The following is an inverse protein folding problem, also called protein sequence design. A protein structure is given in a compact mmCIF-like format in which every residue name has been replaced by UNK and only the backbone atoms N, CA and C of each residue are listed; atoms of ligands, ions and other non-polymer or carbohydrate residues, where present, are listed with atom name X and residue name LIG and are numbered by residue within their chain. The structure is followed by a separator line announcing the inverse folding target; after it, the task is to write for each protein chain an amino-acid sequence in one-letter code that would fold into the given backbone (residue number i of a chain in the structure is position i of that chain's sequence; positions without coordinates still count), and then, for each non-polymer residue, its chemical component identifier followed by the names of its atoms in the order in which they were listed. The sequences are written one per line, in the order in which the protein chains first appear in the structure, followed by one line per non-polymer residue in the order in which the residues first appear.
data_IF_491003488499
#
_entry.id   IF_491003488499
#
_cell.length_a   1.000
_cell.length_b   1.000
_cell.length_c   1.000
_cell.angle_alpha   90.00
_cell.angle_beta   90.00
_cell.angle_gamma   90.00
#
_symmetry.space_group_name_H-M   'P 1'
#
loop_
_entity.id
_entity.type
_entity.pdbx_description
1 polymer ?
#
# COMPACT_ATOMS: atom_id res chain seq x y z
N UNK A 1 44.92 24.29 11.21
CA UNK A 1 43.51 24.06 10.93
C UNK A 1 43.36 23.04 11.66
N UNK A 2 42.49 23.01 12.59
CA UNK A 2 42.15 21.30 13.66
C UNK A 2 41.26 20.50 13.22
N UNK A 3 41.86 19.10 12.15
CA UNK A 3 41.23 18.00 11.82
C UNK A 3 39.88 18.01 13.14
N UNK A 4 38.92 17.84 11.53
CA UNK A 4 37.44 17.54 12.41
C UNK A 4 37.42 16.08 12.54
N UNK A 5 36.90 15.53 13.64
CA UNK A 5 36.98 14.14 14.22
C UNK A 5 36.30 13.70 13.61
N UNK A 6 36.24 11.94 13.16
CA UNK A 6 35.39 11.44 12.29
C UNK A 6 33.88 11.32 12.77
N UNK A 7 33.50 11.47 14.15
CA UNK A 7 32.35 11.98 14.73
C UNK A 7 32.03 13.06 14.13
N UNK A 8 32.43 14.16 14.29
CA UNK A 8 31.82 15.36 13.19
C UNK A 8 31.90 15.42 11.60
N UNK A 9 32.51 14.35 11.33
CA UNK A 9 32.13 14.48 9.91
C UNK A 9 31.02 13.67 10.10
N UNK A 10 30.38 12.42 10.22
CA UNK A 10 29.22 11.73 10.25
C UNK A 10 27.86 13.04 10.68
N UNK A 11 28.35 13.86 11.74
CA UNK A 11 26.88 15.16 11.98
C UNK A 11 27.19 15.53 11.16
N UNK A 12 27.94 16.10 10.36
CA UNK A 12 28.26 17.12 9.11
C UNK A 12 27.10 16.13 7.69
N UNK A 13 27.66 14.97 7.48
CA UNK A 13 27.14 14.47 6.75
C UNK A 13 25.42 14.18 6.46
N UNK A 14 25.44 13.36 8.17
CA UNK A 14 23.81 13.22 8.48
C UNK A 14 22.93 14.78 8.50
N UNK A 15 23.39 15.50 8.67
CA UNK A 15 23.33 16.86 8.51
C UNK A 15 22.57 17.47 7.23
N UNK A 16 23.95 17.19 6.27
CA UNK A 16 23.58 17.15 4.85
C UNK A 16 22.74 16.67 4.31
N UNK A 17 22.20 15.33 4.68
CA UNK A 17 21.71 14.00 3.90
C UNK A 17 20.37 15.06 4.35
N UNK A 18 20.35 15.04 5.79
CA UNK A 18 18.58 15.77 6.20
C UNK A 18 18.70 17.04 5.64
N UNK A 19 19.54 18.07 5.53
CA UNK A 19 19.13 19.59 4.79
C UNK A 19 18.70 19.00 3.02
N UNK A 20 19.32 18.41 2.52
CA UNK A 20 19.11 17.71 0.83
C UNK A 20 17.89 17.06 1.05
N UNK A 21 17.75 16.47 1.40
CA UNK A 21 16.30 15.59 2.11
C UNK A 21 15.08 16.76 2.06
N UNK A 22 15.41 17.70 3.22
CA UNK A 22 14.78 19.43 3.14
C UNK A 22 14.28 19.99 2.39
N UNK A 23 15.33 19.71 1.59
CA UNK A 23 15.33 20.93 0.56
C UNK A 23 14.88 20.11 -0.99
N UNK A 24 14.92 18.81 -0.77
CA UNK A 24 14.07 18.06 -1.57
C UNK A 24 12.10 18.65 -1.61
N UNK A 25 12.31 18.20 -0.06
CA UNK A 25 10.97 18.09 0.08
C UNK A 25 9.83 19.79 0.15
N UNK A 26 10.84 20.92 0.10
CA UNK A 26 10.32 21.78 0.15
C UNK A 26 10.56 22.65 -1.17
N UNK A 27 11.75 22.37 -2.21
CA UNK A 27 12.16 22.78 -3.59
C UNK A 27 11.57 22.96 -4.20
N UNK A 28 10.21 21.90 -4.65
CA UNK A 28 9.18 21.76 -5.65
C UNK A 28 8.36 22.54 -5.55
N UNK A 29 7.84 23.73 -4.86
CA UNK A 29 6.74 24.80 -5.28
C UNK A 29 7.16 26.22 -5.41
N UNK A 30 8.33 26.32 -5.34
CA UNK A 30 8.67 27.88 -5.41
C UNK A 30 8.51 28.41 -7.08
N UNK A 31 7.77 28.36 -7.82
CA UNK A 31 7.55 28.55 -8.77
C UNK A 31 7.16 30.38 -8.73
N UNK A 32 7.88 30.82 -9.64
CA UNK A 32 8.35 32.32 -9.44
C UNK A 32 7.27 33.44 -9.91
N UNK A 33 6.98 34.02 -8.92
CA UNK A 33 5.88 35.67 -8.62
C UNK A 33 7.00 36.44 -8.50
N UNK A 34 7.14 37.05 -9.73
CA UNK A 34 7.97 38.50 -9.81
C UNK A 34 7.30 39.31 -9.09
N UNK A 35 7.66 40.33 -8.43
CA UNK A 35 6.74 41.51 -7.89
C UNK A 35 7.05 42.96 -8.64
N UNK A 36 5.57 43.36 -9.21
CA UNK A 36 5.23 44.28 -9.96
C UNK A 36 4.07 45.39 -9.12
N UNK A 37 4.64 46.23 -8.07
CA UNK A 37 4.30 47.52 -8.01
C UNK A 37 3.05 47.88 -8.39
N UNK A 38 2.35 48.31 -7.32
CA UNK A 38 1.87 49.49 -6.57
C UNK A 38 0.48 49.78 -6.69
N UNK A 39 -0.15 50.49 -5.48
CA UNK A 39 -1.32 51.56 -5.03
C UNK A 39 -2.92 50.62 -5.49
N UNK A 40 -3.72 50.73 -4.30
CA UNK A 40 -4.24 51.80 -3.99
C UNK A 40 -5.59 51.33 -2.64
N UNK A 41 -5.14 51.85 -1.46
CA UNK A 41 -6.01 52.25 -0.54
C UNK A 41 -7.59 51.82 -1.01
N UNK A 42 -8.39 51.71 -0.10
CA UNK A 42 -9.70 52.32 0.30
C UNK A 42 -10.02 51.46 1.86
N UNK A 43 -10.84 51.86 2.57
CA UNK A 43 -11.27 51.40 3.54
C UNK A 43 -12.26 50.66 4.02
N UNK A 44 -12.57 50.24 5.94
CA UNK A 44 -13.60 49.40 6.22
C UNK A 44 -14.79 49.48 6.36
N UNK A 45 -15.54 48.41 6.02
CA UNK A 45 -17.19 48.25 6.52
C UNK A 45 -17.53 47.43 7.67
N UNK A 46 -17.86 47.93 8.45
CA UNK A 46 -18.59 47.12 9.93
C UNK A 46 -19.77 46.27 9.86
N UNK A 47 -20.21 45.74 10.52
CA UNK A 47 -20.98 44.76 10.55
C UNK A 47 -20.98 43.14 10.16
N UNK A 48 -21.38 42.21 11.04
CA UNK A 48 -21.99 41.92 12.14
C UNK A 48 -22.06 40.82 12.89
N UNK A 49 -21.91 40.65 14.18
CA UNK A 49 -21.53 39.53 15.01
C UNK A 49 -23.35 37.99 14.45
N UNK A 50 -23.36 37.39 14.66
CA UNK A 50 -24.21 35.95 14.63
C UNK A 50 -23.73 35.41 15.57
N UNK A 51 -24.54 34.99 17.04
CA UNK A 51 -23.87 33.66 17.67
C UNK A 51 -25.20 32.67 16.92
N UNK A 52 -24.52 31.34 16.63
CA UNK A 52 -26.19 30.07 16.45
C UNK A 52 -24.59 29.26 17.01
N UNK A 53 -25.29 28.89 18.39
CA UNK A 53 -24.12 27.35 19.37
C UNK A 53 -25.14 26.35 18.78
N UNK A 54 -25.05 25.58 17.68
CA UNK A 54 -25.36 24.50 17.55
C UNK A 54 -25.15 23.03 18.18
N UNK A 55 -25.70 22.41 19.26
CA UNK A 55 -25.13 21.50 19.85
C UNK A 55 -24.48 19.99 18.96
N UNK A 56 -23.25 19.68 18.73
CA UNK A 56 -23.28 18.77 18.23
C UNK A 56 -23.36 16.91 19.15
N UNK A 57 -24.35 16.53 18.11
CA UNK A 57 -24.65 15.04 18.95
C UNK A 57 -23.25 14.06 18.88
N UNK A 58 -23.02 13.10 19.80
CA UNK A 58 -22.09 12.23 19.44
C UNK A 58 -21.64 11.66 18.74
N UNK A 59 -20.93 11.62 17.66
CA UNK A 59 -20.72 10.52 17.02
C UNK A 59 -20.28 9.04 16.90
N UNK A 60 -21.33 8.44 16.72
CA UNK A 60 -21.64 6.74 17.56
C UNK A 60 -21.14 5.95 15.97
N UNK A 61 -20.23 4.88 16.30
CA UNK A 61 -19.64 4.07 15.38
C UNK A 61 -19.96 4.30 13.54
N UNK A 62 -19.08 4.01 12.72
CA UNK A 62 -19.29 3.79 11.53
C UNK A 62 -20.30 2.71 11.26
N UNK A 63 -21.47 2.09 11.30
CA UNK A 63 -22.20 1.16 10.94
C UNK A 63 -22.69 1.09 9.54
N UNK A 64 -22.68 0.33 9.28
CA UNK A 64 -23.14 -0.67 7.65
C UNK A 64 -24.28 -0.09 7.52
N UNK A 65 -25.03 1.09 7.94
CA UNK A 65 -26.49 1.39 7.01
C UNK A 65 -26.23 2.17 5.43
N UNK A 66 -25.40 1.70 4.83
CA UNK A 66 -24.90 2.16 3.62
C UNK A 66 -25.00 0.81 2.26
N UNK A 67 -25.20 0.07 2.94
CA UNK A 67 -25.82 -1.39 2.25
C UNK A 67 -27.14 -1.84 1.82
N UNK A 68 -28.27 -0.72 2.75
CA UNK A 68 -29.48 -0.22 2.64
C UNK A 68 -30.33 0.15 1.17
N UNK A 69 -29.38 1.04 0.38
CA UNK A 69 -29.71 2.16 -0.57
C UNK A 69 -29.83 1.61 -1.49
N UNK A 70 -28.96 0.87 -2.39
CA UNK A 70 -28.92 0.34 -3.29
C UNK A 70 -29.81 -0.52 -4.23
N UNK A 71 -31.10 -0.70 -4.34
CA UNK A 71 -31.61 -1.95 -4.53
C UNK A 71 -32.83 -1.08 -5.06
N UNK A 72 -33.10 -0.48 -6.48
CA UNK A 72 -33.73 0.18 -7.25
C UNK A 72 -33.19 0.15 -8.60
N UNK A 73 -33.95 -0.89 -9.43
CA UNK A 73 -33.46 -0.93 -11.12
C UNK A 73 -34.54 0.36 -11.79
N UNK A 74 -33.61 1.02 -12.10
CA UNK A 74 -33.96 1.93 -13.17
C UNK A 74 -33.98 1.34 -14.70
N UNK A 75 -34.45 0.78 -15.91
CA UNK A 75 -33.52 0.48 -16.57
C UNK A 75 -33.83 1.44 -17.64
N UNK A 76 -32.36 1.35 -18.64
CA UNK A 76 -32.40 2.04 -19.68
C UNK A 76 -31.38 1.66 -20.73
N UNK A 77 -32.07 1.64 -21.83
CA UNK A 77 -31.42 0.57 -23.09
C UNK A 77 -29.97 1.34 -23.56
N UNK A 78 -28.70 0.20 -23.64
CA UNK A 78 -27.79 0.19 -24.44
C UNK A 78 -27.63 -0.41 -25.69
N UNK A 79 -27.29 0.41 -26.93
CA UNK A 79 -27.04 -0.04 -28.14
C UNK A 79 -25.65 -0.37 -27.86
N UNK A 80 -25.33 -1.51 -28.97
CA UNK A 80 -23.78 -2.20 -29.06
C UNK A 80 -23.13 -1.45 -30.19
N UNK A 81 -21.65 -0.97 -29.97
CA UNK A 81 -20.50 -1.13 -30.98
C UNK A 81 -19.65 -1.78 -30.50
N UNK A 82 -19.47 -2.85 -31.23
CA UNK A 82 -17.81 -3.63 -31.36
C UNK A 82 -16.75 -2.65 -32.11
N UNK A 83 -15.61 -3.09 -30.87
CA UNK A 83 -14.71 -2.75 -31.81
C UNK A 83 -13.25 -3.76 -31.32
N UNK A 84 -13.04 -4.28 -32.02
CA UNK A 84 -11.51 -5.64 -31.93
C UNK A 84 -10.22 -4.41 -32.10
N UNK A 85 -8.72 -4.64 -31.34
CA UNK A 85 -7.95 -5.14 -31.76
C UNK A 85 -6.87 -4.64 -31.01
N UNK A 86 -5.44 -5.07 -30.84
CA UNK A 86 -4.56 -4.84 -30.70
C UNK A 86 -3.84 -4.85 -29.28
N UNK A 87 -2.08 -5.20 -29.68
CA UNK A 87 -1.26 -6.05 -30.39
C UNK A 87 -0.07 -5.97 -29.35
N UNK A 88 0.45 -7.19 -29.51
CA UNK A 88 1.09 -7.57 -28.91
C UNK A 88 2.67 -7.49 -29.18
N UNK A 89 4.13 -6.56 -27.93
CA UNK A 89 4.51 -6.10 -28.54
C UNK A 89 6.09 -6.53 -27.58
N UNK A 90 6.77 -7.33 -27.90
CA UNK A 90 7.96 -7.72 -27.15
C UNK A 90 9.04 -6.71 -26.69
N UNK A 91 9.50 -6.84 -25.81
CA UNK A 91 10.77 -6.05 -25.87
C UNK A 91 11.21 -6.83 -24.21
N UNK A 92 12.82 -7.01 -24.67
CA UNK A 92 13.62 -7.57 -23.67
C UNK A 92 14.26 -6.75 -22.08
N UNK A 93 14.36 -7.64 -21.18
CA UNK A 93 15.47 -6.87 -20.33
C UNK A 93 15.11 -6.45 -18.92
N UNK A 94 14.49 -7.79 -18.11
CA UNK A 94 14.37 -6.35 -16.80
C UNK A 94 14.85 -7.27 -15.80
N UNK A 95 15.95 -7.24 -14.74
CA UNK A 95 16.88 -7.91 -13.52
C UNK A 95 15.82 -8.45 -13.06
N UNK A 96 16.55 -9.82 -13.03
CA UNK A 96 15.64 -10.93 -12.17
C UNK A 96 15.36 -11.09 -10.71
N UNK A 97 15.15 -9.98 -10.46
CA UNK A 97 14.44 -10.03 -8.83
C UNK A 97 14.21 -11.62 -8.44
N UNK A 98 14.61 -12.18 -7.88
CA UNK A 98 14.13 -13.44 -7.00
C UNK A 98 12.96 -13.73 -6.33
N UNK A 99 11.78 -13.61 -6.73
CA UNK A 99 10.60 -13.37 -6.47
C UNK A 99 9.68 -13.84 -7.10
N UNK A 100 8.82 -15.67 -6.77
CA UNK A 100 7.98 -16.20 -7.00
C UNK A 100 6.88 -15.72 -7.97
N UNK A 101 7.14 -16.80 -9.26
CA UNK A 101 5.93 -15.81 -9.73
C UNK A 101 4.91 -16.77 -9.17
N UNK A 102 3.57 -16.28 -9.11
CA UNK A 102 2.13 -17.43 -9.19
C UNK A 102 1.15 -18.03 -9.73
N UNK A 103 1.89 -18.59 -10.90
CA UNK A 103 1.68 -19.07 -11.90
C UNK A 103 1.48 -20.75 -11.03
N UNK A 104 1.97 -21.32 -10.10
CA UNK A 104 1.63 -22.55 -9.69
C UNK A 104 0.54 -22.82 -9.08
N UNK A 105 -0.23 -22.05 -8.43
CA UNK A 105 -1.49 -22.02 -7.39
C UNK A 105 -3.28 -22.07 -7.38
N UNK A 106 -3.01 -22.63 -9.23
CA UNK A 106 -3.99 -22.62 -9.60
C UNK A 106 -4.61 -24.27 -9.81
N UNK A 107 -4.95 -24.94 -8.44
CA UNK A 107 -5.45 -26.51 -8.59
C UNK A 107 -6.65 -26.08 -9.12
N UNK A 108 -6.95 -26.66 -10.82
CA UNK A 108 -8.01 -26.78 -11.33
C UNK A 108 -8.84 -27.84 -10.87
N UNK A 109 -9.89 -27.86 -9.57
CA UNK A 109 -11.16 -29.04 -9.79
C UNK A 109 -12.23 -28.63 -10.22
N UNK A 110 -12.34 -29.13 -11.54
CA UNK A 110 -13.10 -29.15 -12.60
C UNK A 110 -14.34 -30.55 -12.20
N UNK A 111 -15.68 -30.49 -12.47
CA UNK A 111 -16.76 -31.53 -12.31
C UNK A 111 -16.64 -32.86 -12.73
N UNK A 112 -16.23 -33.99 -12.46
CA UNK A 112 -16.05 -34.94 -13.19
C UNK A 112 -17.33 -35.01 -14.25
N UNK A 113 -17.98 -34.74 -15.23
CA UNK A 113 -18.09 -35.15 -16.12
C UNK A 113 -17.74 -36.56 -16.95
N UNK A 114 -18.50 -37.98 -17.07
CA UNK A 114 -18.40 -38.91 -17.43
C UNK A 114 -18.67 -38.88 -18.88
N UNK A 115 -17.82 -39.08 -19.75
CA UNK A 115 -18.46 -40.25 -20.99
C UNK A 115 -17.57 -39.52 -22.34
N UNK A 116 -16.16 -40.16 -22.88
CA UNK A 116 -16.02 -40.27 -23.61
C UNK A 116 -14.57 -40.66 -24.23
N UNK A 117 -14.11 -41.71 -24.43
CA UNK A 117 -12.82 -42.75 -24.59
C UNK A 117 -12.27 -42.13 -26.05
N UNK A 118 -11.48 -40.88 -25.68
CA UNK A 118 -10.52 -40.69 -26.20
C UNK A 118 -9.15 -40.80 -25.80
N UNK A 119 -8.39 -41.60 -26.69
CA UNK A 119 -7.21 -41.93 -25.81
C UNK A 119 -6.08 -40.78 -26.46
N UNK A 120 -5.69 -39.97 -25.08
CA UNK A 120 -5.15 -38.37 -25.22
C UNK A 120 -4.26 -38.87 -24.15
N UNK A 121 -2.79 -39.42 -25.45
CA UNK A 121 -1.67 -39.36 -25.40
C UNK A 121 -1.33 -38.09 -24.31
N UNK A 122 -0.69 -38.90 -23.10
CA UNK A 122 -0.62 -38.74 -21.94
C UNK A 122 1.29 -37.96 -21.83
N UNK A 123 1.19 -36.83 -22.11
CA UNK A 123 2.37 -35.77 -22.46
C UNK A 123 2.99 -35.58 -20.95
N UNK A 124 4.26 -36.48 -20.91
CA UNK A 124 4.68 -36.65 -19.59
C UNK A 124 5.24 -35.30 -19.23
N UNK A 125 4.84 -34.40 -18.48
CA UNK A 125 5.17 -32.95 -18.24
C UNK A 125 6.63 -33.22 -17.06
N UNK A 126 7.77 -32.41 -17.52
CA UNK A 126 8.80 -32.74 -16.98
C UNK A 126 8.39 -32.42 -15.25
N UNK A 127 8.51 -33.25 -14.45
CA UNK A 127 8.64 -33.00 -12.80
C UNK A 127 9.55 -31.79 -12.79
N UNK A 128 9.27 -31.02 -11.73
CA UNK A 128 10.29 -29.75 -11.76
C UNK A 128 10.95 -29.82 -11.05
N UNK A 129 12.57 -29.56 -11.71
CA UNK A 129 13.97 -29.68 -10.57
C UNK A 129 13.80 -29.32 -9.62
N UNK A 130 13.95 -29.84 -8.81
CA UNK A 130 14.01 -29.53 -6.98
C UNK A 130 15.13 -28.55 -7.10
N UNK A 131 15.14 -27.11 -6.96
CA UNK A 131 15.99 -26.02 -6.71
C UNK A 131 17.28 -26.38 -5.94
N UNK A 132 18.50 -26.42 -5.99
CA UNK A 132 18.92 -26.78 -5.36
C UNK A 132 18.95 -26.27 -3.84
N UNK A 133 19.60 -27.12 -2.91
CA UNK A 133 19.73 -26.70 -1.26
C UNK A 133 20.37 -25.03 -1.25
N UNK A 134 19.54 -23.46 -1.45
CA UNK A 134 20.47 -22.68 -1.05
C UNK A 134 21.16 -22.79 0.37
N UNK A 135 22.31 -22.12 -0.02
CA UNK A 135 23.16 -22.54 1.12
C UNK A 135 22.61 -21.20 2.07
N UNK A 136 23.30 -21.05 3.38
CA UNK A 136 22.62 -20.14 4.42
C UNK A 136 23.47 -18.62 4.02
N UNK A 137 24.44 -18.46 3.88
CA UNK A 137 24.98 -17.89 3.55
C UNK A 137 24.88 -16.51 2.51
N UNK A 138 24.16 -17.45 1.47
CA UNK A 138 23.18 -16.59 0.14
C UNK A 138 21.83 -16.45 0.66
N UNK A 139 21.33 -17.08 2.03
CA UNK A 139 20.09 -16.54 1.93
C UNK A 139 19.66 -15.09 2.36
N UNK A 140 18.69 -14.58 1.70
CA UNK A 140 18.18 -12.99 2.05
C UNK A 140 17.28 -12.85 3.67
N UNK A 141 17.87 -14.50 4.45
CA UNK A 141 16.57 -14.09 5.43
C UNK A 141 17.65 -12.85 6.70
N UNK A 142 16.14 -12.78 6.93
CA UNK A 142 16.58 -11.64 8.73
C UNK A 142 17.56 -12.40 9.71
N UNK A 143 17.52 -13.95 9.50
CA UNK A 143 17.78 -14.51 10.65
C UNK A 143 19.57 -14.62 10.26
N UNK A 144 20.21 -13.98 9.10
CA UNK A 144 21.51 -14.12 8.72
C UNK A 144 22.12 -12.23 8.95
N UNK A 145 21.03 -11.42 9.47
CA UNK A 145 22.01 -10.09 10.15
C UNK A 145 22.46 -10.25 11.31
N UNK A 146 23.33 -9.29 11.19
CA UNK A 146 24.48 -9.35 12.43
C UNK A 146 23.49 -9.00 13.67
N UNK A 147 24.01 -9.65 14.47
CA UNK A 147 23.21 -9.60 15.56
C UNK A 147 22.82 -8.27 16.65
N UNK A 148 23.22 -7.26 16.28
CA UNK A 148 22.92 -5.76 16.68
C UNK A 148 21.79 -5.31 16.16
N UNK A 149 21.77 -5.33 14.55
CA UNK A 149 20.88 -5.11 13.62
C UNK A 149 19.27 -5.98 13.89
N UNK A 150 19.23 -6.94 14.19
CA UNK A 150 18.21 -8.05 14.31
C UNK A 150 16.91 -7.11 14.68
N UNK A 151 17.01 -7.07 15.99
CA UNK A 151 15.58 -6.37 16.56
C UNK A 151 16.02 -4.57 16.31
N UNK A 152 16.80 -3.57 15.98
CA UNK A 152 16.50 -2.83 15.84
C UNK A 152 15.94 -2.71 14.28
N UNK A 153 16.80 -3.47 13.32
CA UNK A 153 15.64 -3.81 12.17
C UNK A 153 14.51 -3.45 12.40
N UNK A 154 13.68 -4.26 12.80
CA UNK A 154 12.33 -4.72 12.70
C UNK A 154 11.51 -3.38 13.96
N UNK A 155 12.62 -2.74 14.83
CA UNK A 155 11.37 -2.12 15.47
C UNK A 155 11.48 -0.78 15.32
N UNK A 156 12.76 -0.22 14.39
CA UNK A 156 13.32 1.33 14.17
C UNK A 156 13.78 1.24 13.02
N UNK A 157 14.10 0.71 12.42
CA UNK A 157 15.12 1.13 11.18
C UNK A 157 14.25 1.05 10.08
N UNK A 158 13.48 -0.31 9.30
CA UNK A 158 12.48 -0.52 8.95
C UNK A 158 11.63 0.46 8.57
N UNK A 159 10.56 0.50 9.75
CA UNK A 159 9.45 1.46 10.47
C UNK A 159 9.38 3.27 10.10
N UNK A 160 11.25 3.47 10.46
CA UNK A 160 11.54 4.80 9.66
C UNK A 160 11.77 4.47 8.35
N UNK A 161 12.66 3.99 7.47
CA UNK A 161 12.17 3.88 6.84
C UNK A 161 11.47 3.57 5.53
N UNK A 162 10.76 2.91 5.72
CA UNK A 162 9.04 2.78 5.18
C UNK A 162 8.29 4.45 5.58
N UNK A 163 8.49 4.93 6.83
CA UNK A 163 7.99 6.81 6.66
C UNK A 163 8.79 7.19 6.42
N UNK A 164 10.00 7.40 5.35
CA UNK A 164 10.40 8.30 5.01
C UNK A 164 10.12 8.33 3.62
N UNK A 165 10.11 6.99 2.73
CA UNK A 165 9.75 6.71 1.67
C UNK A 165 8.31 6.34 1.79
N UNK A 166 7.36 6.88 2.38
CA UNK A 166 5.82 7.12 2.60
C UNK A 166 5.74 8.31 2.15
N UNK A 167 6.43 9.26 2.86
CA UNK A 167 6.09 10.82 2.50
C UNK A 167 7.00 11.04 1.07
N UNK A 168 7.49 10.34 0.02
CA UNK A 168 7.95 10.80 -0.71
C UNK A 168 6.99 11.31 -2.20
N UNK A 169 7.55 12.26 -2.96
CA UNK A 169 6.77 12.82 -4.34
C UNK A 169 6.89 12.34 -5.32
N UNK A 170 7.98 11.95 -5.49
CA UNK A 170 8.34 11.49 -7.04
C UNK A 170 8.15 10.66 -7.24
N UNK A 171 8.49 9.37 -6.67
CA UNK A 171 8.43 7.99 -6.59
C UNK A 171 8.27 7.05 -6.03
N UNK A 172 6.91 5.98 -6.47
CA UNK A 172 6.52 5.18 -6.07
C UNK A 172 7.21 3.43 -6.36
N UNK A 173 7.80 3.74 -7.28
CA UNK A 173 8.31 1.97 -7.76
C UNK A 173 10.39 2.21 -7.52
N UNK A 174 10.69 3.23 -8.08
CA UNK A 174 12.23 3.38 -8.43
C UNK A 174 12.61 3.86 -6.76
N UNK A 175 13.54 2.86 -6.28
CA UNK A 175 14.20 3.51 -5.06
C UNK A 175 15.59 4.12 -5.11
N UNK A 176 16.19 3.61 -6.70
CA UNK A 176 17.60 4.84 -6.71
C UNK A 176 17.05 6.20 -7.62
N UNK A 177 16.02 6.99 -7.53
CA UNK A 177 15.48 7.46 -8.24
C UNK A 177 16.30 9.17 -8.93
N UNK A 178 17.09 9.28 -7.57
CA UNK A 178 18.08 10.25 -7.35
C UNK A 178 18.94 10.12 -7.14
N UNK A 179 19.41 9.24 -7.51
CA UNK A 179 20.70 8.29 -8.30
C UNK A 179 21.13 6.87 -7.72
N UNK A 180 22.54 6.15 -8.38
CA UNK A 180 22.37 4.83 -7.87
C UNK A 180 22.53 4.59 -6.80
N UNK A 181 23.06 5.63 -5.89
CA UNK A 181 23.02 5.56 -4.61
C UNK A 181 22.70 5.17 -3.70
N UNK A 182 21.34 6.28 -3.79
CA UNK A 182 20.50 7.28 -3.14
C UNK A 182 19.70 5.91 -1.91
N UNK A 183 19.05 5.30 -2.24
CA UNK A 183 18.34 4.03 -1.17
C UNK A 183 19.52 3.93 0.05
N UNK A 184 20.99 3.50 -0.39
CA UNK A 184 22.26 3.36 0.21
C UNK A 184 22.23 3.97 1.43
N UNK A 185 22.38 5.80 0.72
CA UNK A 185 22.53 6.65 1.15
C UNK A 185 21.54 6.99 2.92
N UNK A 186 19.88 6.83 1.92
CA UNK A 186 19.58 7.02 3.05
C UNK A 186 19.76 5.89 4.08
N UNK A 187 19.28 4.70 3.79
CA UNK A 187 19.49 3.93 4.79
C UNK A 187 20.62 3.49 5.62
N UNK A 188 21.94 4.12 5.36
CA UNK A 188 23.25 4.05 6.11
C UNK A 188 22.74 5.49 7.21
N UNK A 189 21.93 6.71 6.72
CA UNK A 189 21.46 7.83 7.87
C UNK A 189 20.88 7.36 8.02
N UNK A 190 19.97 6.23 8.44
CA UNK A 190 19.30 5.55 9.53
C UNK A 190 19.48 5.02 9.97
N UNK A 191 20.48 4.12 9.84
CA UNK A 191 21.35 3.21 10.61
C UNK A 191 22.28 3.96 11.53
N UNK A 192 22.44 5.13 11.08
CA UNK A 192 23.82 5.81 12.53
C UNK A 192 22.39 6.83 12.94
N UNK A 193 21.37 7.32 12.82
CA UNK A 193 20.66 7.63 13.77
C UNK A 193 20.25 6.61 14.98
N UNK A 194 19.53 5.30 14.39
CA UNK A 194 19.31 4.08 14.98
C UNK A 194 20.00 4.10 16.14
N UNK A 195 21.25 3.33 15.45
CA UNK A 195 22.12 2.94 16.41
C UNK A 195 23.88 3.57 15.86
N UNK A 196 24.15 4.65 16.70
CA UNK A 196 24.74 5.10 16.62
C UNK A 196 26.12 4.74 16.81
N UNK A 197 26.43 3.93 17.76
CA UNK A 197 27.36 3.18 18.48
C UNK A 197 27.63 2.00 17.58
N UNK A 198 27.33 1.51 16.17
CA UNK A 198 27.77 0.70 15.21
C UNK A 198 28.35 1.56 14.44
N UNK A 199 29.73 1.23 14.20
CA UNK A 199 30.89 1.76 13.09
C UNK A 199 30.18 0.63 11.91
N UNK A 200 28.96 0.70 11.53
CA UNK A 200 28.49 -0.17 10.12
C UNK A 200 28.41 0.81 8.64
N UNK A 201 28.81 0.42 7.71
CA UNK A 201 29.16 0.99 6.56
C UNK A 201 27.95 -0.20 5.80
N UNK A 202 26.96 0.48 5.15
CA UNK A 202 26.09 -0.01 4.13
C UNK A 202 27.16 0.29 3.05
N UNK A 203 26.59 -1.42 2.13
CA UNK A 203 27.62 -1.40 0.56
C UNK A 203 25.62 -1.93 0.02
N UNK A 204 25.76 -1.83 -1.55
CA UNK A 204 24.70 -3.08 -2.22
C UNK A 204 24.87 -3.96 -2.36
N UNK A 205 26.39 -5.02 -1.89
CA UNK A 205 26.34 -6.23 -1.29
C UNK A 205 26.13 -6.79 0.13
N UNK A 206 25.86 -5.65 1.04
CA UNK A 206 25.38 -5.73 2.08
C UNK A 206 24.05 -6.45 2.38
N UNK A 207 23.97 -7.61 3.08
CA UNK A 207 22.66 -8.27 3.75
C UNK A 207 21.49 -7.46 4.13
N UNK A 208 22.14 -6.31 5.08
CA UNK A 208 21.35 -5.37 6.00
C UNK A 208 20.50 -4.52 4.75
N UNK A 209 21.18 -3.88 3.19
CA UNK A 209 20.77 -3.28 2.07
C UNK A 209 19.56 -4.51 1.62
N UNK A 210 20.18 -5.48 1.32
CA UNK A 210 19.09 -6.52 0.49
C UNK A 210 18.18 -6.57 0.95
N UNK A 211 18.11 -7.32 2.27
CA UNK A 211 17.02 -7.08 3.04
C UNK A 211 16.01 -5.73 3.29
N UNK A 212 16.26 -4.87 3.23
CA UNK A 212 15.64 -3.40 3.65
C UNK A 212 15.28 -2.89 1.72
N UNK A 213 15.79 -3.60 1.09
CA UNK A 213 15.33 -3.38 -0.78
C UNK A 213 14.17 -4.51 -0.48
N UNK A 214 14.22 -5.65 -0.32
CA UNK A 214 13.39 -6.38 -0.43
C UNK A 214 11.51 -5.96 0.53
N UNK A 215 12.46 -5.72 1.60
CA UNK A 215 11.31 -5.01 2.48
C UNK A 215 10.08 -4.05 2.00
N UNK A 216 10.71 -3.27 1.03
CA UNK A 216 10.19 -1.94 0.33
C UNK A 216 9.27 -2.82 -0.64
N UNK A 217 9.66 -3.62 -1.35
CA UNK A 217 8.97 -3.87 -2.13
C UNK A 217 7.58 -5.08 -1.88
N UNK A 218 8.04 -5.55 -0.56
CA UNK A 218 7.07 -6.36 0.27
C UNK A 218 6.23 -5.38 0.53
N UNK A 219 6.62 -4.06 0.83
CA UNK A 219 5.43 -3.30 1.46
C UNK A 219 4.71 -2.82 0.60
N UNK A 220 5.46 -2.50 -0.60
CA UNK A 220 4.22 -2.04 -1.80
C UNK A 220 3.39 -2.99 -2.33
N UNK A 221 4.05 -4.59 -2.17
CA UNK A 221 2.58 -5.59 -2.52
C UNK A 221 1.78 -5.76 -1.57
N UNK A 222 2.39 -5.41 -0.37
CA UNK A 222 1.32 -5.03 1.08
C UNK A 222 -0.24 -4.14 0.70
N UNK A 223 0.09 -3.35 0.27
CA UNK A 223 -1.16 -2.43 -0.50
C UNK A 223 -2.17 -3.16 -1.36
N UNK A 224 -1.57 -4.10 -2.12
CA UNK A 224 -2.24 -4.63 -3.42
C UNK A 224 -3.30 -5.89 -2.25
N UNK A 225 -2.55 -6.73 -1.71
CA UNK A 225 -2.97 -7.56 -1.08
C UNK A 225 -4.23 -7.06 -0.05
N UNK A 226 -3.92 -6.00 0.61
CA UNK A 226 -4.65 -5.33 1.51
C UNK A 226 -6.36 -5.06 0.86
N UNK A 227 -6.12 -4.26 -0.65
CA UNK A 227 -6.76 -4.28 -1.55
C UNK A 227 -7.88 -5.23 -1.73
N UNK A 228 -7.05 -6.34 -2.02
CA UNK A 228 -7.57 -7.62 -2.97
C UNK A 228 -8.38 -8.41 -1.62
N UNK A 229 -7.44 -8.29 -0.55
CA UNK A 229 -8.42 -8.81 0.61
C UNK A 229 -10.10 -8.31 0.62
N UNK A 230 -10.44 -6.87 1.24
CA UNK A 230 -11.04 -6.15 1.21
C UNK A 230 -12.54 -5.99 0.31
N UNK A 231 -11.96 -6.44 -1.03
CA UNK A 231 -12.93 -6.04 -2.24
C UNK A 231 -13.23 -7.61 -2.04
N UNK A 232 -12.52 -8.54 -2.01
CA UNK A 232 -12.47 -9.89 -2.16
C UNK A 232 -13.62 -10.29 -1.07
N UNK A 233 -13.23 -10.21 0.10
CA UNK A 233 -14.57 -10.35 1.18
C UNK A 233 -15.74 -10.20 0.86
N UNK A 234 -16.18 -8.46 -0.11
CA UNK A 234 -17.16 -8.26 -0.26
C UNK A 234 -17.75 -9.02 -1.25
N UNK A 235 -17.31 -9.54 -2.33
CA UNK A 235 -17.47 -10.01 -3.27
C UNK A 235 -17.75 -11.79 -3.02
N UNK A 236 -17.13 -12.52 -1.85
CA UNK A 236 -17.68 -13.62 -1.54
C UNK A 236 -19.09 -13.06 -0.70
N UNK A 237 -19.27 -12.07 -0.16
CA UNK A 237 -20.56 -12.07 0.59
C UNK A 237 -21.44 -12.00 -0.10
N UNK A 238 -21.32 -11.16 -1.54
CA UNK A 238 -22.58 -11.22 -2.57
C UNK A 238 -22.70 -12.75 -2.95
N UNK A 239 -21.64 -13.79 -3.38
CA UNK A 239 -21.75 -14.90 -3.70
C UNK A 239 -22.41 -15.41 -2.81
N UNK A 240 -22.43 -15.48 -1.47
CA UNK A 240 -23.10 -16.21 -0.56
C UNK A 240 -24.29 -15.69 -0.52
N UNK A 241 -24.95 -14.44 -0.70
CA UNK A 241 -26.20 -13.97 -0.93
C UNK A 241 -26.64 -14.52 -2.37
N UNK A 242 -25.91 -15.51 -2.79
CA UNK A 242 -26.47 -15.99 -4.58
C UNK A 242 -26.54 -14.88 -5.64
N UNK A 243 -25.55 -13.67 -5.32
CA UNK A 243 -25.58 -12.36 -6.99
C UNK A 243 -24.47 -13.48 -7.82
N UNK A 244 -25.49 -13.40 -8.97
CA UNK A 244 -25.03 -13.42 -10.44
C UNK A 244 -23.34 -13.17 -10.15
N UNK A 245 -22.98 -13.59 -11.58
CA UNK A 245 -21.36 -12.43 -12.39
C UNK A 245 -21.85 -10.85 -12.57
N UNK A 246 -23.35 -10.77 -13.06
CA UNK A 246 -23.52 -9.83 -13.56
C UNK A 246 -23.55 -8.81 -12.63
N UNK A 247 -24.31 -9.19 -11.46
CA UNK A 247 -24.60 -8.36 -9.96
C UNK A 247 -23.21 -7.80 -9.54
N UNK A 248 -22.53 -8.78 -9.73
CA UNK A 248 -20.74 -8.35 -9.46
C UNK A 248 -20.23 -7.25 -9.79
N UNK A 249 -20.48 -7.59 -11.07
CA UNK A 249 -19.67 -6.66 -12.40
C UNK A 249 -20.73 -5.39 -12.40
N UNK A 250 -21.57 -5.20 -11.96
CA UNK A 250 -22.64 -4.06 -12.22
C UNK A 250 -22.06 -3.48 -10.55
N UNK A 251 -21.82 -4.15 -9.16
CA UNK A 251 -21.30 -3.36 -8.24
C UNK A 251 -19.87 -2.95 -7.93
N UNK A 252 -19.12 -3.47 -8.79
CA UNK A 252 -17.59 -3.56 -9.18
C UNK A 252 -17.90 -1.84 -9.57
N UNK A 253 -18.76 -1.55 -11.14
CA UNK A 253 -18.71 -0.91 -12.00
C UNK A 253 -19.50 0.12 -11.29
N UNK A 254 -20.40 0.42 -10.10
CA UNK A 254 -21.08 1.03 -9.64
C UNK A 254 -20.09 1.61 -8.74
N UNK A 255 -19.04 0.98 -7.80
CA UNK A 255 -18.36 1.13 -6.74
C UNK A 255 -17.19 1.54 -7.22
N UNK A 256 -16.61 1.84 -8.05
CA UNK A 256 -15.51 2.12 -9.02
C UNK A 256 -15.57 3.34 -9.36
N UNK A 257 -16.75 3.95 -9.46
CA UNK A 257 -17.47 5.27 -10.18
C UNK A 257 -16.24 6.07 -9.98
N UNK A 258 -16.51 7.57 -10.22
CA UNK A 258 -16.07 8.90 -9.62
C UNK A 258 -16.70 8.76 -8.15
N UNK A 259 -18.00 8.61 -8.34
CA UNK A 259 -18.36 9.34 -7.30
C UNK A 259 -19.04 7.54 -6.01
N UNK A 260 -18.26 6.56 -6.97
CA UNK A 260 -18.37 5.00 -6.18
C UNK A 260 -18.03 5.11 -4.44
N UNK A 261 -18.78 4.08 -3.66
CA UNK A 261 -18.32 3.80 -2.40
C UNK A 261 -16.88 3.05 -2.59
N UNK A 262 -15.61 3.02 -3.61
CA UNK A 262 -14.12 2.55 -3.38
C UNK A 262 -13.91 3.96 -3.11
N UNK A 263 -14.18 5.06 -3.35
CA UNK A 263 -13.11 6.45 -3.10
C UNK A 263 -13.73 7.65 -2.13
N UNK A 264 -15.25 6.89 -1.63
CA UNK A 264 -15.96 8.38 -0.98
C UNK A 264 -16.56 6.76 0.64
N UNK A 265 -16.48 7.99 1.42
CA UNK A 265 -16.91 7.75 2.96
C UNK A 265 -18.76 6.90 3.00
N UNK A 266 -19.54 8.18 1.95
CA UNK A 266 -20.92 8.54 1.61
C UNK A 266 -20.58 8.88 0.23
N UNK A 267 -20.90 7.90 -0.67
CA UNK A 267 -21.20 7.50 -1.83
C UNK A 267 -22.64 8.68 -1.92
N UNK A 268 -22.32 9.16 -3.22
CA UNK A 268 -24.22 10.17 -3.66
C UNK A 268 -23.36 10.32 -5.40
N UNK A 269 -24.42 10.39 -5.92
CA UNK A 269 -24.49 10.52 -7.51
C UNK A 269 -24.41 11.86 -7.65
N UNK A 270 -24.69 12.80 -6.83
CA UNK A 270 -24.98 14.28 -6.95
C UNK A 270 -23.59 15.17 -5.99
N UNK A 271 -23.25 14.45 -4.81
CA UNK A 271 -22.87 15.44 -3.79
C UNK A 271 -22.15 14.51 -2.65
N UNK A 272 -21.58 13.41 -3.48
CA UNK A 272 -20.50 12.45 -2.68
C UNK A 272 -19.97 13.61 -1.37
N UNK A 273 -19.32 12.64 0.06
CA UNK A 273 -18.88 13.60 0.65
C UNK A 273 -18.13 12.26 1.81
N UNK A 274 -17.26 13.03 2.09
CA UNK A 274 -16.07 12.43 2.82
C UNK A 274 -14.75 11.18 1.62
N UNK A 275 -14.81 11.99 1.17
CA UNK A 275 -13.72 11.99 0.19
C UNK A 275 -12.47 11.18 0.55
N UNK A 276 -12.30 9.87 -0.20
CA UNK A 276 -11.34 9.11 0.28
C UNK A 276 -11.47 8.55 1.73
N UNK A 277 -12.56 9.01 2.35
CA UNK A 277 -12.94 8.11 3.64
C UNK A 277 -13.56 6.34 3.24
N UNK A 278 -13.29 6.25 2.06
CA UNK A 278 -14.17 4.50 1.74
C UNK A 278 -13.75 4.14 3.22
N UNK A 279 -14.18 3.10 3.24
CA UNK A 279 -13.63 1.68 3.98
C UNK A 279 -12.55 0.89 3.51
N UNK A 280 -12.35 0.95 2.33
CA UNK A 280 -11.28 0.17 1.31
C UNK A 280 -9.94 1.10 1.33
N UNK A 281 -10.43 2.47 1.07
CA UNK A 281 -9.03 3.40 1.04
C UNK A 281 -8.71 3.20 2.29
N UNK A 282 -9.36 3.58 3.58
CA UNK A 282 -8.82 3.23 4.73
C UNK A 282 -8.35 1.70 4.99
N UNK A 283 -9.21 0.82 4.92
CA UNK A 283 -8.38 -0.65 4.72
C UNK A 283 -6.35 -0.44 3.90
N UNK A 284 -6.75 -0.69 3.24
CA UNK A 284 -5.84 -0.31 2.21
C UNK A 284 -4.47 0.14 2.80
N UNK A 285 -4.68 1.39 3.27
CA UNK A 285 -3.63 2.56 3.64
C UNK A 285 -3.10 2.72 5.21
N UNK A 286 -4.57 1.77 6.18
CA UNK A 286 -3.58 1.20 7.13
C UNK A 286 -2.39 0.65 6.99
N UNK A 287 -2.22 -0.63 6.00
CA UNK A 287 -0.70 -1.30 6.08
C UNK A 287 0.54 -0.58 6.07
N UNK A 288 0.61 0.96 5.76
CA UNK A 288 1.26 2.09 6.12
C UNK A 288 1.88 2.45 7.19
N UNK A 289 0.41 2.76 7.91
CA UNK A 289 0.29 3.25 9.21
C UNK A 289 0.64 1.96 10.16
N UNK A 290 0.22 0.57 10.05
CA UNK A 290 1.25 -0.47 11.06
C UNK A 290 2.53 -0.57 10.30
N UNK A 291 3.31 -0.81 9.11
CA UNK A 291 4.41 -1.12 9.25
C UNK A 291 5.18 0.62 9.74
N UNK A 292 5.51 1.85 9.78
CA UNK A 292 6.14 2.53 10.40
C UNK A 292 5.98 2.83 11.81
N UNK A 293 4.68 1.79 12.28
CA UNK A 293 5.10 1.51 13.55
C UNK A 293 6.32 1.45 14.84
N UNK A 294 6.80 2.46 14.79
CA UNK A 294 8.08 2.20 15.80
C UNK A 294 8.93 3.06 15.10
N UNK A 295 8.65 4.09 14.11
CA UNK A 295 9.66 5.13 13.44
C UNK A 295 9.82 6.02 14.42
N UNK A 296 11.02 6.48 13.81
CA UNK A 296 11.89 7.70 15.05
C UNK A 296 11.92 8.97 14.38
N UNK A 297 11.18 9.14 13.07
CA UNK A 297 10.73 10.51 12.45
C UNK A 297 9.87 11.09 13.26
N UNK A 298 10.33 12.02 13.64
CA UNK A 298 9.47 13.09 14.33
C UNK A 298 8.72 14.06 13.53
N UNK A 299 9.36 14.61 12.37
CA UNK A 299 8.05 14.93 11.44
C UNK A 299 8.10 14.54 10.59
N UNK A 300 6.55 13.76 10.16
CA UNK A 300 5.98 12.96 9.18
C UNK A 300 5.33 13.63 8.68
N UNK A 301 5.62 14.48 7.50
CA UNK A 301 4.91 14.92 6.25
C UNK A 301 4.06 14.37 5.81
N UNK A 302 3.15 14.76 5.03
CA UNK A 302 1.88 13.90 4.64
C UNK A 302 2.54 12.38 3.44
N UNK A 303 1.85 11.07 4.13
CA UNK A 303 2.38 9.88 3.42
C UNK A 303 2.04 9.85 1.93
N UNK A 304 2.58 10.86 1.45
CA UNK A 304 1.81 10.84 -0.43
C UNK A 304 1.91 9.54 -1.41
N UNK A 305 3.47 8.99 -0.96
CA UNK A 305 3.61 8.19 -1.99
C UNK A 305 2.75 6.97 -1.35
N UNK A 306 2.53 7.01 0.10
CA UNK A 306 1.79 5.56 0.91
C UNK A 306 -0.03 5.33 0.26
N UNK A 307 0.01 7.06 -0.04
CA UNK A 307 -1.23 7.07 -0.74
C UNK A 307 -1.45 6.83 -1.99
N UNK A 308 -0.73 7.60 -2.85
CA UNK A 308 -0.42 7.12 -4.25
C UNK A 308 -0.51 5.63 -4.81
N UNK A 309 0.43 4.46 -3.98
CA UNK A 309 0.01 2.93 -3.77
C UNK A 309 -1.09 2.86 -3.11
N UNK A 310 -1.61 3.14 -2.42
CA UNK A 310 -3.15 2.42 -2.12
C UNK A 310 -3.94 3.05 -2.78
N UNK A 311 -4.02 3.90 -3.94
CA UNK A 311 -4.53 4.25 -4.60
C UNK A 311 -4.56 3.41 -6.42
N UNK A 312 -3.25 3.39 -6.33
CA UNK A 312 -2.81 2.38 -7.59
C UNK A 312 -3.24 0.80 -7.41
N UNK A 313 -3.28 0.51 -6.13
CA UNK A 313 -3.82 -1.00 -5.45
C UNK A 313 -5.34 -1.16 -5.25
N UNK A 314 -5.90 -0.35 -5.09
CA UNK A 314 -7.38 -0.13 -5.06
C UNK A 314 -7.93 -0.20 -6.78
N UNK A 315 -7.45 0.91 -7.40
CA UNK A 315 -7.85 0.88 -8.48
C UNK A 315 -7.63 -0.82 -9.81
N UNK A 316 -6.12 -0.86 -9.29
CA UNK A 316 -5.64 -2.74 -10.03
C UNK A 316 -6.50 -3.62 -9.88
N UNK A 317 -6.71 -4.26 -8.66
CA UNK A 317 -7.63 -4.82 -7.92
C UNK A 317 -9.45 -4.52 -8.71
N UNK A 318 -9.65 -3.34 -8.87
CA UNK A 318 -11.14 -3.49 -8.46
C UNK A 318 -11.41 -3.68 -10.55
N UNK A 319 -10.24 -3.44 -11.44
CA UNK A 319 -9.95 -3.46 -12.75
C UNK A 319 -10.05 -5.11 -13.30
N UNK A 320 -9.23 -5.68 -12.11
CA UNK A 320 -9.20 -7.05 -12.23
C UNK A 320 -10.41 -7.72 -12.12
N UNK A 321 -11.61 -7.36 -11.66
CA UNK A 321 -13.17 -7.54 -11.38
C UNK A 321 -13.93 -6.79 -12.45
N UNK A 322 -13.41 -6.52 -13.31
CA UNK A 322 -14.46 -5.89 -14.73
C UNK A 322 -15.11 -7.28 -14.95
N UNK A 323 -15.23 -8.11 -15.19
CA UNK A 323 -15.64 -9.14 -15.50
C UNK A 323 -16.51 -9.87 -14.86
N UNK A 324 -16.71 -9.53 -13.12
CA UNK A 324 -17.58 -10.04 -12.59
C UNK A 324 -16.96 -11.30 -11.25
N UNK A 325 -16.00 -11.62 -12.20
CA UNK A 325 -14.69 -12.39 -11.47
C UNK A 325 -13.05 -11.74 -11.84
N UNK A 326 -12.76 -12.34 -10.36
CA UNK A 326 -11.37 -11.28 -10.54
C UNK A 326 -10.17 -12.21 -11.57
N UNK A 327 -9.71 -11.68 -12.19
CA UNK A 327 -8.88 -11.94 -13.10
C UNK A 327 -7.14 -11.29 -12.78
N UNK A 328 -6.19 -11.94 -12.06
CA UNK A 328 -5.09 -11.34 -12.08
C UNK A 328 -4.62 -11.12 -13.26
N UNK A 329 -4.75 -10.34 -13.87
CA UNK A 329 -3.87 -10.05 -15.17
C UNK A 329 -2.81 -9.81 -15.28
N UNK A 330 -2.17 -9.53 -14.15
CA UNK A 330 -1.26 -9.07 -14.06
C UNK A 330 -0.49 -8.40 -12.61
N UNK A 331 0.80 -8.97 -12.30
CA UNK A 331 1.07 -8.40 -10.93
C UNK A 331 1.12 -6.96 -10.27
N UNK A 332 1.10 -6.61 -9.31
CA UNK A 332 1.14 -5.49 -8.45
C UNK A 332 2.88 -4.86 -9.10
N UNK A 333 3.44 -4.39 -10.10
CA UNK A 333 4.76 -4.45 -9.99
C UNK A 333 4.95 -2.63 -10.85
N UNK A 334 6.05 -1.87 -11.02
CA UNK A 334 6.24 -1.01 -12.08
C UNK A 334 5.95 -1.17 -13.42
N UNK A 335 6.44 -2.59 -13.81
CA UNK A 335 5.96 -2.46 -15.19
C UNK A 335 4.49 -2.69 -15.40
N UNK A 336 3.63 -2.57 -14.97
CA UNK A 336 1.94 -2.76 -14.84
C UNK A 336 1.18 -2.00 -14.40
N UNK A 337 1.70 -0.78 -13.33
CA UNK A 337 1.40 0.34 -13.14
C UNK A 337 2.11 1.91 -13.53
N UNK A 338 3.61 1.75 -14.04
CA UNK A 338 4.41 2.78 -14.21
C UNK A 338 3.93 3.42 -15.53
N UNK A 339 4.19 2.15 -16.32
CA UNK A 339 4.20 2.14 -17.81
C UNK A 339 3.15 3.34 -18.68
N UNK A 340 1.91 3.51 -17.53
CA UNK A 340 0.50 4.35 -17.92
C UNK A 340 0.33 5.62 -17.25
N UNK A 341 0.90 6.49 -18.19
CA UNK A 341 1.31 7.88 -17.33
C UNK A 341 -0.28 8.87 -17.47
N UNK A 342 -1.42 8.12 -18.05
CA UNK A 342 -2.45 8.77 -17.87
C UNK A 342 -3.09 7.73 -16.47
N UNK A 343 -2.32 6.63 -15.98
CA UNK A 343 -3.00 5.77 -14.47
C UNK A 343 -2.32 6.82 -13.42
N UNK A 344 -1.10 7.29 -13.45
CA UNK A 344 -0.54 8.11 -12.51
C UNK A 344 -1.05 9.64 -12.50
N UNK A 345 -0.90 9.82 -13.42
CA UNK A 345 -1.49 11.69 -13.79
C UNK A 345 -2.87 11.57 -13.07
N UNK A 346 -3.68 10.59 -12.95
CA UNK A 346 -4.90 10.80 -11.74
C UNK A 346 -4.88 10.40 -10.77
N UNK A 347 -4.00 9.85 -10.29
CA UNK A 347 -3.76 9.81 -8.98
C UNK A 347 -2.87 10.55 -8.33
N UNK A 348 -2.18 11.12 -8.89
CA UNK A 348 -0.85 12.41 -8.35
C UNK A 348 -1.92 13.11 -8.79
N UNK A 349 -2.90 13.85 -9.26
CA UNK A 349 -3.71 14.69 -9.56
C UNK A 349 -5.11 14.80 -8.09
N UNK A 350 -4.94 13.31 -7.92
CA UNK A 350 -6.18 13.05 -6.77
C UNK A 350 -5.60 13.23 -5.40
N UNK A 351 -4.53 12.80 -5.17
CA UNK A 351 -3.58 12.83 -3.53
C UNK A 351 -2.93 14.30 -3.50
N UNK A 352 -2.64 14.71 -4.96
CA UNK A 352 -2.11 15.87 -4.34
C UNK A 352 -3.17 17.17 -3.91
N UNK A 353 -4.66 17.10 -4.51
CA UNK A 353 -5.90 17.41 -4.16
C UNK A 353 -6.30 17.61 -2.63
N UNK A 354 -5.97 16.27 -2.13
CA UNK A 354 -6.15 15.46 -0.67
C UNK A 354 -4.97 15.92 -0.05
N UNK A 355 -3.54 16.04 -0.54
CA UNK A 355 -2.85 16.59 0.43
C UNK A 355 -2.41 18.23 0.54
N UNK A 356 -3.44 18.85 -0.61
CA UNK A 356 -3.27 20.39 -0.26
C UNK A 356 -4.27 20.90 0.71
N UNK A 357 -5.08 20.34 1.14
CA UNK A 357 -6.24 20.28 1.93
C UNK A 357 -5.71 19.39 3.50
N UNK A 358 -5.24 20.12 4.61
CA UNK A 358 -4.67 19.65 5.89
C UNK A 358 -5.84 19.57 6.30
N UNK A 359 -6.75 19.71 7.09
CA UNK A 359 -8.29 19.08 7.57
C UNK A 359 -8.77 18.26 6.35
N UNK A 360 -8.56 17.72 5.20
CA UNK A 360 -9.07 16.58 4.94
C UNK A 360 -7.85 15.27 5.13
N UNK A 361 -7.01 15.54 4.80
CA UNK A 361 -5.46 14.41 5.18
C UNK A 361 -5.70 14.14 6.17
N UNK A 362 -5.94 15.31 7.31
CA UNK A 362 -5.78 14.79 8.92
C UNK A 362 -7.19 13.68 9.12
N UNK A 363 -8.17 14.04 8.71
CA UNK A 363 -9.39 13.55 8.87
C UNK A 363 -9.30 12.04 8.37
N UNK A 364 -8.60 11.90 7.28
CA UNK A 364 -8.31 10.52 6.79
C UNK A 364 -7.38 9.77 7.56
N UNK A 365 -6.14 10.53 7.85
CA UNK A 365 -5.28 9.55 8.86
C UNK A 365 -5.90 9.48 10.05
N UNK A 366 -6.95 10.05 10.48
CA UNK A 366 -7.55 10.10 12.04
C UNK A 366 -8.36 8.56 11.65
N UNK A 367 -8.99 8.24 10.84
CA UNK A 367 -10.10 7.50 10.30
C UNK A 367 -9.03 6.03 10.20
N UNK A 368 -7.96 6.42 9.36
CA UNK A 368 -7.21 5.21 9.29
C UNK A 368 -6.77 4.64 10.23
N UNK A 369 -5.94 5.52 11.75
CA UNK A 369 -5.60 5.32 12.88
C UNK A 369 -6.59 4.73 13.53
N UNK A 370 -7.87 5.18 13.16
CA UNK A 370 -9.07 4.73 14.19
C UNK A 370 -9.58 2.95 13.56
N UNK A 371 -9.20 2.75 12.22
CA UNK A 371 -9.50 1.42 11.82
C UNK A 371 -8.39 0.65 12.56
N UNK A 372 -6.91 1.07 12.34
CA UNK A 372 -6.51 0.12 13.53
C UNK A 372 -6.59 -0.30 14.67
N UNK A 373 -7.29 1.04 15.95
CA UNK A 373 -7.24 0.29 17.20
C UNK A 373 -8.65 -0.35 17.16
N UNK A 374 -9.53 -0.19 16.16
CA UNK A 374 -11.07 -1.15 16.15
C UNK A 374 -11.12 -2.49 15.90
N UNK A 375 -9.80 -2.38 14.81
CA UNK A 375 -9.64 -3.97 14.84
C UNK A 375 -9.20 -4.71 16.49
N UNK A 376 -8.13 -4.19 17.01
CA UNK A 376 -7.88 -5.09 18.09
C UNK A 376 -8.67 -4.80 18.91
N UNK A 377 -9.74 -4.34 19.31
CA UNK A 377 -10.96 -4.36 20.64
C UNK A 377 -11.40 -5.71 19.73
N UNK A 378 -11.70 -6.29 18.94
CA UNK A 378 -12.45 -7.13 18.22
C UNK A 378 -11.59 -8.58 18.61
N UNK A 379 -10.53 -8.63 18.28
CA UNK A 379 -9.83 -9.78 18.75
C UNK A 379 -9.30 -10.28 20.31
N UNK A 380 -9.88 -8.86 21.09
CA UNK A 380 -9.65 -9.42 22.94
C UNK A 380 -10.96 -9.95 23.30
N UNK A 381 -12.01 -10.77 22.58
CA UNK A 381 -13.25 -11.42 23.33
C UNK A 381 -12.33 -11.79 24.22
N UNK A 382 -12.76 -11.94 26.02
CA UNK A 382 -12.51 -12.89 26.72
C UNK A 382 -12.83 -14.51 26.51
N UNK A 383 -12.19 -15.31 25.86
CA UNK A 383 -12.43 -16.87 25.91
C UNK A 383 -13.29 -17.03 27.48
N UNK A 384 -14.37 -17.08 27.22
CA UNK A 384 -15.35 -17.27 28.70
C UNK A 384 -15.26 -19.24 28.99
N UNK A 385 -14.25 -19.54 29.38
CA UNK A 385 -14.23 -20.40 30.85
C UNK A 385 -13.69 -21.56 29.85
N UNK A 386 -12.92 -22.09 29.78
CA UNK A 386 -12.07 -23.47 29.54
C UNK A 386 -10.77 -23.05 30.60
N UNK A 387 -10.65 -24.26 31.67
CA UNK A 387 -9.51 -23.85 32.74
C UNK A 387 -8.21 -24.06 31.98
N UNK A 388 -6.74 -23.05 32.32
CA UNK A 388 -6.04 -23.59 31.88
C UNK A 388 -5.33 -24.76 31.09
N UNK A 389 -4.34 -24.32 30.26
CA UNK A 389 -3.12 -25.33 29.76
C UNK A 389 -2.13 -23.69 29.13
N UNK A 390 -1.06 -23.66 30.11
CA UNK A 390 0.09 -22.47 29.55
C UNK A 390 0.30 -22.65 28.26
N UNK A 391 0.13 -21.66 27.25
CA UNK A 391 1.08 -21.02 26.40
C UNK A 391 0.57 -19.58 26.06
N UNK A 392 2.31 -19.19 26.59
CA UNK A 392 2.69 -18.17 26.35
C UNK A 392 2.69 -18.43 24.72
N UNK A 393 1.92 -17.25 23.82
CA UNK A 393 2.55 -17.18 22.32
C UNK A 393 1.48 -16.48 21.77
N UNK A 394 1.69 -15.72 20.82
CA UNK A 394 0.13 -15.29 19.72
C UNK A 394 0.48 -13.86 19.77
N UNK A 395 1.34 -12.65 19.50
CA UNK A 395 1.24 -11.48 18.59
C UNK A 395 1.99 -11.71 17.53
N UNK A 396 1.19 -12.82 16.71
CA UNK A 396 1.52 -13.39 15.27
C UNK A 396 0.87 -12.46 13.92
N UNK A 397 0.58 -11.49 14.42
CA UNK A 397 -0.25 -10.48 12.92
C UNK A 397 0.84 -10.38 11.96
N UNK A 398 2.30 -10.47 11.96
CA UNK A 398 2.91 -10.24 10.80
C UNK A 398 4.00 -11.66 10.35
N UNK A 399 3.02 -12.36 10.70
CA UNK A 399 3.90 -14.09 10.26
C UNK A 399 2.83 -14.81 9.24
N UNK A 400 2.46 -13.97 8.58
CA UNK A 400 1.69 -14.70 7.44
C UNK A 400 2.84 -14.57 6.39
N UNK A 401 3.17 -16.05 6.37
CA UNK A 401 4.55 -16.21 4.94
C UNK A 401 6.01 -16.44 5.83
N UNK A 402 6.33 -17.72 6.64
CA UNK A 402 6.85 -18.73 6.80
C UNK A 402 6.84 -19.67 7.89
N UNK A 403 6.28 -21.04 6.95
CA UNK A 403 6.46 -22.30 7.39
C UNK A 403 5.38 -23.15 6.42
N UNK A 404 6.32 -24.17 5.70
CA UNK A 404 5.96 -25.59 5.29
C UNK A 404 6.82 -26.70 6.11
N UNK A 405 6.87 -27.06 7.11
CA UNK A 405 7.11 -27.83 7.69
C UNK A 405 6.52 -29.38 6.75
N UNK A 406 7.62 -30.54 5.83
CA UNK A 406 7.13 -31.63 5.60
C UNK A 406 6.58 -32.43 6.81
N UNK A 407 5.26 -33.92 6.52
CA UNK A 407 5.41 -34.26 7.69
C UNK A 407 6.06 -35.51 7.82
N UNK A 408 6.14 -35.48 9.22
CA UNK A 408 6.91 -36.92 9.31
C UNK A 408 7.19 -37.85 8.68
N UNK A 409 8.16 -38.66 8.08
CA UNK A 409 8.44 -39.78 7.57
C UNK A 409 8.27 -41.05 8.63
N UNK A 410 7.77 -42.15 8.37
CA UNK A 410 7.32 -43.41 8.83
C UNK A 410 8.28 -44.45 7.87
#
# INVERSE_FOLDING_TARGET
PKKKTEAEKRKDNTARVWSAIDIARHGTLSSQNDPSSSKKASKPSRLSSSKDSTTVPPQSGFNTAWRAAQSTPNASTTTKTKSTNRTQDDFDNEEEVAGWKDEDVSARKGPATLHSRQQVQVIDEPKPQRRGKVTSEKSVSRDNLQTWAKIPYVKKILPTLLDYLGTEVNTTWELDHEGPDWFRDLLQSIIDDVCPEQEHQTSTSDILYKIARQSVYDWHRSFYLAAAKVINDEVKGMQKRKASLEDVQQWINTTSSANGAAWWGRPDSKQPTGMFLSPYMITTFSVHLKAIRGSISQEVDHPVCALKLSFAALRLVFKGYSHGKFSADRPFSKATTENRPQFWHQIITSVDRLVSKPQLINAFTNAALQHLTGDQSKSTRPAAGKQAQDSDDDDDSFRVWQESSPPPEE
#
